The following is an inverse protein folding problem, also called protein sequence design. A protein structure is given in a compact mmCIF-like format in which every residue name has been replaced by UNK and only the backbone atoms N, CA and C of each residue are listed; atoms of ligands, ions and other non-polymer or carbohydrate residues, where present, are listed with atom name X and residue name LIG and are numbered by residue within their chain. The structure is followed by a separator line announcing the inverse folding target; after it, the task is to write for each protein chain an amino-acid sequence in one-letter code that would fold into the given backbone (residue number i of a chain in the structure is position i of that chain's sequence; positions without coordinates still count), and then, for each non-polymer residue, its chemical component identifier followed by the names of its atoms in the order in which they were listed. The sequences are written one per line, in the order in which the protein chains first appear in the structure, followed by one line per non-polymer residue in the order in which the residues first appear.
data_IF_922091428094
#
_entry.id   IF_922091428094
#
_cell.length_a   1.000
_cell.length_b   1.000
_cell.length_c   1.000
_cell.angle_alpha   90.00
_cell.angle_beta   90.00
_cell.angle_gamma   90.00
#
_symmetry.space_group_name_H-M   'P 1'
#
loop_
_entity.id
_entity.type
_entity.pdbx_description
1 polymer ?
#
# COMPACT_ATOMS: atom_id res chain seq x y z
N UNK A 1 1.25 4.90 14.52
CA UNK A 1 1.66 5.87 12.97
C UNK A 1 0.47 6.63 13.23
N UNK A 2 -0.15 8.06 12.71
CA UNK A 2 -1.46 8.53 12.69
C UNK A 2 -1.59 7.83 11.01
N UNK A 3 -3.08 8.02 10.68
CA UNK A 3 -3.24 8.01 9.51
C UNK A 3 -2.62 8.76 8.00
N UNK A 4 -2.67 9.58 8.47
CA UNK A 4 -1.63 10.42 7.38
C UNK A 4 -0.41 9.91 7.32
N UNK A 5 -0.16 10.12 8.07
CA UNK A 5 1.69 9.36 8.20
C UNK A 5 1.74 8.15 7.09
N UNK A 6 0.62 6.96 7.56
CA UNK A 6 0.31 5.89 6.59
C UNK A 6 0.23 6.09 5.13
N UNK A 7 -0.55 7.46 4.77
CA UNK A 7 -1.25 7.64 3.30
C UNK A 7 0.14 8.21 2.92
N UNK A 8 0.80 8.92 3.60
CA UNK A 8 2.24 9.67 3.11
C UNK A 8 3.05 8.36 2.90
N UNK A 9 3.39 7.80 3.75
CA UNK A 9 4.19 6.68 3.52
C UNK A 9 3.99 5.78 2.21
N UNK A 10 2.34 5.00 2.18
CA UNK A 10 2.27 4.21 0.85
C UNK A 10 1.96 4.55 -0.63
N UNK A 11 2.23 6.30 -0.83
CA UNK A 11 2.24 7.56 -1.50
C UNK A 11 3.46 7.20 -1.86
N UNK A 12 4.33 7.58 -1.02
CA UNK A 12 6.26 7.31 -0.89
C UNK A 12 6.46 6.10 -2.00
N UNK A 13 5.83 5.13 -1.23
CA UNK A 13 6.22 3.86 -1.27
C UNK A 13 6.19 3.44 -2.87
N UNK A 14 4.90 4.02 -3.29
CA UNK A 14 3.86 3.53 -4.64
C UNK A 14 5.19 4.31 -5.64
N UNK A 15 5.49 5.50 -5.67
CA UNK A 15 6.28 6.48 -6.34
C UNK A 15 7.22 5.75 -6.55
N UNK A 16 7.74 5.12 -5.61
CA UNK A 16 9.59 5.39 -5.61
C UNK A 16 9.64 3.47 -5.95
N UNK A 17 8.71 2.68 -5.72
CA UNK A 17 8.88 1.28 -6.63
C UNK A 17 8.35 1.40 -7.80
N UNK A 18 7.39 1.94 -7.88
CA UNK A 18 6.62 1.49 -9.39
C UNK A 18 6.78 2.99 -10.41
N UNK A 19 7.09 3.87 -9.98
CA UNK A 19 7.19 5.35 -10.68
C UNK A 19 6.08 5.89 -10.86
N UNK A 20 5.06 5.98 -10.01
CA UNK A 20 3.26 6.62 -10.36
C UNK A 20 3.90 7.67 -9.85
N UNK A 21 3.51 8.53 -10.99
CA UNK A 21 2.99 9.98 -10.84
C UNK A 21 2.02 10.21 -8.81
N UNK A 22 2.81 11.01 -8.17
CA UNK A 22 1.95 11.20 -6.68
C UNK A 22 0.52 11.73 -6.81
N UNK A 23 0.29 12.38 -7.74
CA UNK A 23 -1.11 13.28 -8.61
C UNK A 23 -1.96 12.10 -8.73
N UNK A 24 -1.17 10.60 -9.49
CA UNK A 24 -2.47 9.66 -9.71
C UNK A 24 -2.64 8.96 -8.37
N UNK A 25 -2.19 9.00 -7.20
CA UNK A 25 -1.98 8.12 -6.37
C UNK A 25 -2.80 8.77 -5.22
N UNK A 26 -4.28 8.60 -5.14
CA UNK A 26 -5.35 9.15 -4.78
C UNK A 26 -6.02 7.89 -3.77
N UNK A 27 -7.07 8.25 -3.07
CA UNK A 27 -7.51 6.76 -2.03
C UNK A 27 -8.52 6.09 -2.64
N UNK A 28 -9.28 6.58 -3.75
CA UNK A 28 -10.00 5.54 -4.52
C UNK A 28 -9.54 4.96 -6.15
N UNK A 29 -8.13 5.43 -5.98
CA UNK A 29 -7.55 4.83 -7.28
C UNK A 29 -7.27 3.14 -7.44
N UNK A 30 -7.45 2.33 -8.21
CA UNK A 30 -6.98 0.71 -8.38
C UNK A 30 -6.26 0.82 -8.23
N UNK A 31 -5.30 -0.54 -7.42
CA UNK A 31 -4.31 -0.48 -7.93
C UNK A 31 -4.01 -1.50 -9.20
N UNK A 32 -4.33 -2.09 -9.78
CA UNK A 32 -4.55 -2.92 -11.01
C UNK A 32 -5.19 -2.09 -11.72
N UNK A 33 -5.90 -1.72 -12.07
CA UNK A 33 -6.94 -1.15 -13.05
C UNK A 33 -6.46 0.32 -13.36
N UNK A 34 -6.02 1.64 -12.38
CA UNK A 34 -5.71 2.67 -12.30
C UNK A 34 -4.34 2.94 -12.24
N UNK A 35 -3.77 2.10 -11.75
CA UNK A 35 -2.24 2.34 -11.57
C UNK A 35 -1.28 1.19 -11.96
N UNK A 36 -1.99 0.21 -12.73
CA UNK A 36 -1.00 -0.84 -13.84
C UNK A 36 -0.23 -1.61 -13.29
N UNK A 37 -0.58 -2.19 -11.59
CA UNK A 37 -0.04 -2.69 -10.67
C UNK A 37 -0.12 -3.99 -11.17
N UNK A 38 0.39 -5.30 -11.09
CA UNK A 38 0.22 -6.81 -11.03
C UNK A 38 0.84 -7.74 -9.57
N UNK A 39 0.15 -8.94 -9.61
CA UNK A 39 0.28 -9.75 -8.24
C UNK A 39 2.05 -9.57 -7.51
N UNK A 40 2.31 -9.42 -8.87
CA UNK A 40 4.01 -9.93 -8.30
C UNK A 40 4.51 -8.14 -7.77
N UNK A 41 3.70 -7.25 -8.09
CA UNK A 41 4.47 -6.02 -7.38
C UNK A 41 3.39 -5.67 -5.99
N UNK A 42 2.24 -6.67 -6.22
CA UNK A 42 1.43 -6.26 -4.88
C UNK A 42 2.35 -6.91 -3.92
N UNK A 43 2.78 -8.37 -4.25
CA UNK A 43 3.76 -9.04 -3.25
C UNK A 43 4.97 -8.14 -2.91
N UNK A 44 5.73 -7.78 -3.69
CA UNK A 44 6.65 -6.17 -3.54
C UNK A 44 6.66 -5.08 -2.59
N UNK A 45 5.34 -4.43 -2.85
CA UNK A 45 5.25 -3.60 -1.67
C UNK A 45 4.35 -4.08 -0.40
N UNK A 46 4.03 -5.28 -0.23
CA UNK A 46 4.52 -5.98 0.86
C UNK A 46 5.68 -6.06 1.44
N UNK A 47 5.92 -6.40 1.12
CA UNK A 47 7.80 -6.70 1.38
C UNK A 47 8.29 -5.34 2.00
N UNK A 48 7.75 -4.57 1.37
CA UNK A 48 8.55 -3.27 1.91
C UNK A 48 7.90 -2.68 2.69
N UNK A 49 6.52 -3.00 2.88
CA UNK A 49 5.38 -2.30 4.11
C UNK A 49 6.20 -3.15 5.42
N UNK A 50 6.15 -4.46 5.17
CA UNK A 50 7.04 -5.09 6.63
C UNK A 50 8.28 -4.53 7.09
N UNK A 51 9.20 -3.84 5.96
CA UNK A 51 10.51 -3.69 6.41
C UNK A 51 9.90 -2.34 7.29
N UNK A 52 9.56 -1.11 6.53
CA UNK A 52 8.98 0.15 7.20
C UNK A 52 7.95 0.17 8.39
N UNK A 53 7.13 -1.04 8.42
CA UNK A 53 6.68 -0.98 9.90
C UNK A 53 6.93 -1.91 11.14
N UNK A 54 8.10 -2.70 11.04
CA UNK A 54 8.24 -3.67 11.13
C UNK A 54 7.45 -4.93 11.90
N UNK A 55 6.21 -4.95 11.24
CA UNK A 55 4.98 -6.01 11.60
C UNK A 55 5.25 -6.76 10.22
N UNK A 56 4.73 -8.14 10.77
CA UNK A 56 4.62 -9.61 9.55
C UNK A 56 3.18 -9.06 9.16
N UNK A 57 3.43 -9.11 7.29
CA UNK A 57 2.49 -8.70 6.62
C UNK A 57 2.02 -10.58 5.83
N UNK A 58 0.72 -10.80 6.34
CA UNK A 58 0.78 -11.95 4.95
C UNK A 58 -0.06 -11.95 4.07
N UNK A 59 0.26 -12.08 2.80
CA UNK A 59 -0.31 -12.15 1.71
C UNK A 59 -1.94 -12.42 1.73
N UNK A 60 -2.39 -12.65 2.09
CA UNK A 60 -3.97 -13.20 2.52
C UNK A 60 -4.93 -11.89 3.00
N UNK A 61 -3.93 -10.98 3.94
CA UNK A 61 -4.55 -9.92 4.41
C UNK A 61 -4.40 -8.89 3.27
N UNK A 62 -3.79 -9.30 1.97
CA UNK A 62 -4.22 -7.99 1.01
C UNK A 62 -4.58 -8.33 -0.51
N UNK A 63 -5.58 -9.74 0.47
CA UNK A 63 -6.43 -10.76 -0.89
C UNK A 63 -7.50 -9.78 -1.33
N UNK A 64 -8.06 -8.97 -0.75
CA UNK A 64 -9.45 -8.15 -0.31
C UNK A 64 -8.84 -6.57 -0.91
N UNK A 65 -7.71 -6.13 -0.60
CA UNK A 65 -7.28 -4.78 -0.77
C UNK A 65 -7.40 -4.69 -2.52
N UNK A 66 -7.91 -3.71 -2.76
CA UNK A 66 -8.22 -3.01 -4.36
C UNK A 66 -7.47 -1.74 -4.53
N UNK A 67 -7.84 -0.88 -3.72
CA UNK A 67 -7.46 0.58 -3.84
C UNK A 67 -6.21 1.23 -2.91
N UNK A 68 -5.79 1.93 -3.29
CA UNK A 68 -4.73 3.07 -2.18
C UNK A 68 -5.58 2.68 -0.85
N UNK A 69 -7.04 3.21 -0.78
CA UNK A 69 -7.42 3.58 0.53
C UNK A 69 -7.40 1.84 1.26
N UNK A 70 -7.82 1.12 0.69
CA UNK A 70 -7.48 -0.29 1.43
C UNK A 70 -5.99 -0.56 1.84
N UNK A 71 -5.53 -0.32 1.00
CA UNK A 71 -3.78 -0.34 1.58
C UNK A 71 -3.34 0.45 2.55
N UNK A 72 -3.82 1.86 2.65
CA UNK A 72 -3.87 2.18 4.29
C UNK A 72 -4.66 1.89 5.44
N UNK A 73 -5.76 1.30 5.07
CA UNK A 73 -6.20 1.03 6.15
C UNK A 73 -5.65 -0.47 6.43
N UNK A 74 -5.66 -1.25 5.66
CA UNK A 74 -4.73 -2.49 6.17
C UNK A 74 -3.79 -2.17 6.99
N UNK A 75 -2.58 -1.59 6.61
CA UNK A 75 -1.97 -1.17 7.09
C UNK A 75 -2.35 -0.30 8.88
N UNK A 76 -2.96 0.29 8.62
CA UNK A 76 -3.45 0.83 10.31
C UNK A 76 -3.91 -0.32 10.96
N UNK A 77 -4.45 -0.89 10.64
CA UNK A 77 -5.22 -1.69 11.87
C UNK A 77 -3.84 -3.13 11.88
N UNK A 78 -2.93 -3.29 10.97
CA UNK A 78 -1.31 -3.91 11.64
C UNK A 78 -0.86 -3.19 12.54
N UNK A 79 -0.87 -2.01 12.72
CA UNK A 79 0.13 -1.07 13.50
C UNK A 79 -1.13 -0.86 14.94
N UNK A 80 -2.07 -1.39 14.77
CA UNK A 80 -2.77 -0.70 15.97
C UNK A 80 -2.59 -2.41 16.59
N UNK A 81 -2.75 -3.01 16.16
CA UNK A 81 -2.87 -4.91 16.58
C UNK A 81 -1.65 -5.38 17.61
#
# INVERSE_FOLDING_TARGET
MQHQEIEQEVKKLLTELFEIPPQDIVASARLYEDLGLDSIDAVDMIVHLQKKTGKKIKPEEFKAVRTVQDVVDAVQRLLES
#
